data_IF_942480048037
#
_entry.id   IF_942480048037
#
_cell.length_a   1.000
_cell.length_b   1.000
_cell.length_c   1.000
_cell.angle_alpha   90.00
_cell.angle_beta   90.00
_cell.angle_gamma   90.00
#
_symmetry.space_group_name_H-M   'P 1'
#
loop_
_entity.id
_entity.type
_entity.pdbx_description
1 polymer ?
#
# COMPACT_ATOMS: atom_id res chain seq x y z
N UNK A 1 -7.67 7.53 -8.73
CA UNK A 1 -6.56 6.61 -8.40
C UNK A 1 -7.33 5.43 -7.42
N UNK A 2 -7.91 5.32 -6.05
CA UNK A 2 -8.35 4.46 -5.67
C UNK A 2 -9.35 3.38 -6.42
N UNK A 3 -10.01 4.20 -7.17
CA UNK A 3 -11.34 3.76 -7.81
C UNK A 3 -10.61 2.60 -8.70
N UNK A 4 -9.01 3.31 -9.52
CA UNK A 4 -8.32 2.60 -10.80
C UNK A 4 -8.01 1.25 -10.03
N UNK A 5 -7.28 1.31 -8.71
CA UNK A 5 -6.88 0.22 -8.21
C UNK A 5 -7.49 -0.86 -7.96
N UNK A 6 -8.61 -0.62 -8.06
CA UNK A 6 -9.56 -1.71 -6.72
C UNK A 6 -10.74 -1.91 -7.94
N UNK A 7 -10.72 -1.44 -9.19
CA UNK A 7 -11.98 -1.64 -9.96
C UNK A 7 -13.17 -0.92 -9.61
N UNK A 8 -13.06 0.35 -8.77
CA UNK A 8 -14.22 0.70 -8.16
C UNK A 8 -14.37 -0.10 -6.76
N UNK A 9 -13.48 -0.14 -5.97
CA UNK A 9 -13.91 -0.53 -4.22
C UNK A 9 -14.03 -2.15 -4.41
N UNK A 10 -14.59 -2.74 -5.63
CA UNK A 10 -15.25 -4.26 -5.78
C UNK A 10 -14.16 -5.27 -5.27
N UNK A 11 -12.96 -4.86 -5.32
CA UNK A 11 -11.68 -5.90 -4.99
C UNK A 11 -11.37 -5.53 -3.52
N UNK A 12 -11.22 -5.87 -2.59
CA UNK A 12 -10.26 -6.12 -1.50
C UNK A 12 -9.02 -6.36 -1.71
N UNK A 13 -8.83 -7.34 -2.07
CA UNK A 13 -7.54 -7.71 -2.14
C UNK A 13 -6.72 -8.02 -3.95
N UNK A 14 -5.50 -8.10 -4.23
CA UNK A 14 -5.09 -8.54 -5.68
C UNK A 14 -5.83 -9.85 -6.32
N UNK A 15 -6.17 -9.85 -6.94
CA UNK A 15 -6.82 -10.90 -7.67
C UNK A 15 -6.26 -11.95 -8.31
N UNK A 16 -4.88 -12.14 -8.61
CA UNK A 16 -3.67 -12.82 -9.38
C UNK A 16 -3.08 -13.95 -7.91
N UNK A 17 -3.41 -14.35 -7.32
CA UNK A 17 -3.03 -15.50 -6.14
C UNK A 17 -1.58 -16.07 -6.45
N UNK A 18 -1.77 -16.10 -7.96
CA UNK A 18 -0.09 -16.58 -8.40
C UNK A 18 0.97 -15.78 -7.81
N UNK A 19 0.94 -14.31 -8.11
CA UNK A 19 1.83 -13.41 -8.03
C UNK A 19 2.33 -12.88 -6.97
N UNK A 20 1.06 -14.12 -5.11
CA UNK A 20 1.18 -13.19 -4.12
C UNK A 20 2.65 -13.67 -3.34
N UNK A 21 3.43 -15.12 -3.80
CA UNK A 21 4.84 -15.08 -3.15
C UNK A 21 6.25 -14.02 -3.71
N UNK A 22 5.48 -13.03 -4.51
CA UNK A 22 6.41 -11.84 -5.09
C UNK A 22 6.53 -10.83 -4.30
N UNK A 23 5.49 -10.55 -3.46
CA UNK A 23 5.73 -9.43 -2.82
C UNK A 23 6.59 -9.29 -1.19
N UNK A 24 7.61 -10.59 -1.14
CA UNK A 24 8.65 -10.72 -0.23
C UNK A 24 9.98 -10.31 -0.64
N UNK A 25 10.34 -9.11 -0.30
CA UNK A 25 11.64 -8.63 -0.47
C UNK A 25 12.69 -9.54 0.48
N UNK A 26 12.94 -10.49 0.05
CA UNK A 26 13.92 -10.98 1.62
C UNK A 26 15.54 -10.48 1.41
N UNK A 27 16.09 -9.61 1.26
CA UNK A 27 16.81 -8.50 1.36
C UNK A 27 16.96 -7.41 2.32
N UNK A 28 15.33 -7.63 2.86
CA UNK A 28 14.89 -6.76 4.00
C UNK A 28 15.34 -7.27 5.28
N UNK A 29 15.94 -6.49 6.22
CA UNK A 29 16.35 -7.36 7.89
C UNK A 29 15.62 -7.98 8.36
N UNK A 30 14.11 -7.51 8.63
CA UNK A 30 13.32 -7.76 9.03
C UNK A 30 12.27 -9.15 8.16
N UNK A 31 12.73 -9.56 7.32
CA UNK A 31 12.01 -10.50 6.38
C UNK A 31 10.77 -10.38 5.94
N UNK A 32 9.82 -11.58 6.05
CA UNK A 32 8.74 -11.76 5.69
C UNK A 32 8.28 -12.22 7.20
N UNK A 33 8.15 -12.14 8.02
CA UNK A 33 7.47 -13.01 9.53
C UNK A 33 6.19 -13.03 9.25
N UNK A 34 4.65 -12.74 8.50
CA UNK A 34 3.62 -13.02 8.60
C UNK A 34 3.95 -14.19 7.42
N UNK A 35 4.89 -14.57 6.50
CA UNK A 35 4.70 -15.28 5.27
C UNK A 35 5.36 -14.60 3.91
N UNK A 36 5.78 -15.65 3.04
CA UNK A 36 6.23 -15.64 2.24
C UNK A 36 5.52 -14.53 1.34
N UNK A 37 4.30 -15.15 0.61
CA UNK A 37 2.85 -14.94 0.21
C UNK A 37 2.06 -14.00 0.94
N UNK A 38 2.16 -13.57 2.16
CA UNK A 38 2.02 -12.59 2.62
C UNK A 38 1.47 -11.07 2.83
N UNK A 39 2.31 -10.38 1.69
CA UNK A 39 2.33 -9.01 1.02
C UNK A 39 1.85 -8.73 0.33
N UNK A 40 0.74 -9.50 -0.65
CA UNK A 40 0.11 -9.34 -1.84
C UNK A 40 -0.45 -7.89 -1.52
N UNK A 41 -1.14 -7.41 -2.87
CA UNK A 41 -2.18 -5.89 -2.66
C UNK A 41 -3.13 -6.41 -1.98
N UNK A 42 -3.65 -5.13 -0.99
CA UNK A 42 -4.60 -5.44 -0.10
C UNK A 42 -5.45 -3.42 0.35
N UNK A 43 -6.65 -3.50 -0.20
CA UNK A 43 -6.77 -2.21 0.40
C UNK A 43 -6.97 -1.28 -0.86
N UNK A 44 -7.65 0.31 -0.41
CA UNK A 44 -8.07 1.38 -1.46
C UNK A 44 -7.20 1.41 -2.27
N UNK A 45 -5.28 1.37 -1.62
CA UNK A 45 -3.93 1.55 -2.76
C UNK A 45 -3.15 0.54 -2.99
N UNK A 46 -4.08 -0.93 -2.77
CA UNK A 46 -3.72 -2.25 -3.22
C UNK A 46 -2.22 -2.31 -2.49
N UNK A 47 -1.57 -1.81 -1.30
CA UNK A 47 -0.48 -1.87 -0.66
C UNK A 47 0.09 -3.34 -0.44
N UNK A 48 1.08 -3.40 -1.16
CA UNK A 48 1.90 -4.37 -1.42
C UNK A 48 3.63 -4.22 -1.19
N UNK A 49 3.80 -5.45 -0.48
CA UNK A 49 5.10 -5.90 -0.53
C UNK A 49 5.54 -5.43 1.15
N UNK A 50 6.76 -6.50 1.81
CA UNK A 50 6.53 -6.29 3.00
C UNK A 50 7.33 -4.77 3.72
N UNK A 51 8.26 -4.26 3.17
CA UNK A 51 8.51 -2.95 3.18
C UNK A 51 7.40 -2.01 3.47
N UNK A 52 6.69 -1.96 1.99
CA UNK A 52 5.79 -1.12 2.48
C UNK A 52 4.93 -1.36 3.64
N UNK A 53 4.26 -2.57 4.06
CA UNK A 53 3.75 -2.73 5.23
C UNK A 53 3.87 -2.58 6.54
N UNK A 54 5.66 -2.49 6.70
CA UNK A 54 6.28 -2.13 7.75
C UNK A 54 6.41 -0.84 7.82
N UNK A 55 6.97 0.05 6.64
CA UNK A 55 6.55 1.62 6.60
C UNK A 55 5.45 2.15 6.94
N UNK A 56 3.97 1.37 6.32
CA UNK A 56 2.95 2.00 6.89
C UNK A 56 2.73 1.86 8.24
N UNK A 57 2.71 0.42 8.69
CA UNK A 57 2.65 0.07 10.12
C UNK A 57 3.16 1.10 11.12
N UNK A 58 4.87 1.16 10.39
CA UNK A 58 5.58 2.05 11.65
C UNK A 58 4.87 3.62 11.45
N UNK A 59 4.16 3.96 10.51
CA UNK A 59 3.74 5.37 10.74
C UNK A 59 2.56 5.68 11.38
N UNK A 60 1.89 4.52 11.06
CA UNK A 60 -0.24 4.37 11.99
C UNK A 60 -0.03 3.90 13.25
N UNK A 61 1.30 3.35 13.82
CA UNK A 61 1.30 2.89 15.25
C UNK A 61 0.88 1.36 15.35
N UNK A 62 0.63 0.64 13.96
CA UNK A 62 -0.27 -0.51 14.03
C UNK A 62 1.11 -1.53 13.33
N UNK A 63 1.18 -2.74 14.08
CA UNK A 63 1.69 -4.07 13.13
C UNK A 63 1.50 -4.38 12.03
N UNK A 64 1.48 -3.75 11.02
CA UNK A 64 1.32 -4.50 9.78
C UNK A 64 2.47 -5.66 8.88
N UNK A 65 3.51 -5.37 9.74
CA UNK A 65 4.21 -6.26 8.99
C UNK A 65 3.73 -7.99 9.35
N UNK A 66 3.16 -7.76 10.87
CA UNK A 66 3.23 -8.89 11.20
C UNK A 66 1.43 -9.55 11.18
N UNK A 67 0.91 -8.37 10.91
CA UNK A 67 -0.78 -8.66 10.60
C UNK A 67 -0.88 -7.89 9.68
N UNK A 68 -0.59 -8.37 8.23
CA UNK A 68 -1.15 -7.37 6.88
C UNK A 68 -2.11 -7.81 6.46
N UNK A 69 -2.95 -9.07 7.19
CA UNK A 69 -4.53 -8.87 6.83
C UNK A 69 -5.75 -8.11 7.47
N UNK A 70 -4.91 -7.17 8.47
CA UNK A 70 -5.64 -6.33 8.89
C UNK A 70 -6.21 -5.18 7.85
N UNK A 71 -5.29 -5.08 6.46
CA UNK A 71 -5.81 -4.03 5.48
C UNK A 71 -6.51 -4.60 4.50
N UNK A 72 -7.04 -5.83 4.67
CA UNK A 72 -8.45 -6.34 4.28
C UNK A 72 -9.56 -6.64 5.09
N UNK A 73 -9.72 -6.87 6.68
CA UNK A 73 -10.23 -7.10 7.28
C UNK A 73 -10.58 -6.01 8.38
N UNK A 74 -10.42 -4.92 8.07
CA UNK A 74 -10.37 -3.70 9.01
C UNK A 74 -10.35 -2.36 8.01
N UNK A 75 -11.72 -1.35 8.16
CA UNK A 75 -11.96 -0.99 7.11
C UNK A 75 -11.27 0.44 7.25
N UNK A 76 -10.78 1.01 8.30
CA UNK A 76 -10.51 2.25 9.22
C UNK A 76 -9.02 2.16 8.75
N UNK A 77 -7.93 0.50 8.97
CA UNK A 77 -6.96 0.57 8.62
C UNK A 77 -6.42 0.44 7.18
N UNK A 78 -7.46 0.15 6.42
CA UNK A 78 -7.47 0.10 4.75
C UNK A 78 -7.59 1.31 4.06
N UNK A 79 -8.33 2.27 4.79
CA UNK A 79 -8.16 3.52 4.45
C UNK A 79 -7.22 4.83 5.37
N UNK A 80 -6.73 4.17 6.28
CA UNK A 80 -5.18 5.14 7.00
C UNK A 80 -4.21 4.49 6.25
N UNK A 81 -3.83 3.40 5.54
CA UNK A 81 -3.02 3.03 4.39
C UNK A 81 -3.18 3.58 3.27
N UNK A 82 -4.11 4.07 2.26
CA UNK A 82 -4.49 4.40 1.50
C UNK A 82 -4.03 6.18 1.63
N UNK A 83 -4.46 6.84 2.55
CA UNK A 83 -3.98 8.05 2.81
C UNK A 83 -2.46 8.58 3.64
N UNK A 84 -2.19 6.99 4.02
CA UNK A 84 -0.27 7.17 4.38
C UNK A 84 -0.15 6.94 3.10
N UNK A 85 -0.28 6.63 1.88
CA UNK A 85 0.36 6.27 0.49
C UNK A 85 0.47 7.90 0.18
N UNK A 86 -0.85 8.33 0.20
CA UNK A 86 -1.22 9.78 -0.36
C UNK A 86 -0.40 10.42 0.47
N UNK A 87 -0.41 10.68 1.56
CA UNK A 87 0.43 12.08 1.63
C UNK A 87 1.92 11.55 2.19
N UNK A 88 2.62 10.52 2.06
CA UNK A 88 4.07 10.79 2.64
C UNK A 88 4.72 9.84 1.43
N UNK A 89 4.18 9.10 0.73
CA UNK A 89 4.80 8.30 -0.37
C UNK A 89 5.18 8.97 -1.75
N UNK A 90 5.85 8.97 -2.20
CA UNK A 90 6.62 9.66 -3.85
C UNK A 90 6.19 8.08 -4.84
N UNK A 91 5.81 6.86 -4.29
CA UNK A 91 5.97 6.61 -5.48
C UNK A 91 7.10 6.32 -6.36
N UNK A 92 7.22 5.92 -7.59
CA UNK A 92 8.11 6.19 -8.65
C UNK A 92 8.35 7.62 -8.97
N UNK A 93 7.29 8.53 -8.67
CA UNK A 93 7.20 10.19 -9.14
C UNK A 93 8.41 10.92 -8.24
N UNK A 94 8.22 11.99 -8.30
CA UNK A 94 9.28 12.89 -7.44
C UNK A 94 8.85 13.64 -6.10
N UNK A 95 7.47 13.64 -6.11
CA UNK A 95 6.80 14.40 -4.86
C UNK A 95 5.37 13.81 -4.29
N UNK A 96 5.17 13.95 -3.14
CA UNK A 96 3.48 13.12 -2.54
C UNK A 96 2.00 13.11 -3.78
N UNK A 97 1.75 12.34 -3.69
CA UNK A 97 0.25 12.97 -4.66
C UNK A 97 -0.35 14.15 -3.56
N UNK A 98 -0.46 13.74 -2.19
CA UNK A 98 -0.83 15.38 -1.55
C UNK A 98 -0.17 16.70 -2.10
N UNK A 99 1.25 16.82 -2.06
CA UNK A 99 1.77 17.67 -2.47
C UNK A 99 1.38 18.16 -4.35
N UNK A 100 1.29 16.94 -4.97
CA UNK A 100 0.91 17.52 -6.19
C UNK A 100 -0.39 18.22 -6.26
N UNK A 101 -1.53 17.94 -5.61
CA UNK A 101 -3.17 18.53 -5.52
C UNK A 101 -2.52 19.72 -5.03
N UNK A 102 -2.40 19.71 -3.70
CA UNK A 102 -2.05 21.16 -2.78
C UNK A 102 -1.39 21.93 -3.37
N UNK A 103 -0.20 22.34 -4.14
CA UNK A 103 0.72 22.96 -5.14
C UNK A 103 0.56 23.26 -6.56
N UNK A 104 -1.09 22.23 -6.83
CA UNK A 104 -1.36 22.77 -8.10
C UNK A 104 -0.02 22.29 -9.37
N UNK A 105 0.55 21.20 -9.15
CA UNK A 105 1.54 20.78 -10.01
C UNK A 105 0.72 19.58 -10.86
N UNK A 106 -0.61 19.51 -10.54
CA UNK A 106 -1.40 19.07 -11.28
C UNK A 106 -1.88 17.40 -10.94
N UNK A 107 -2.92 17.10 -11.79
CA UNK A 107 -3.20 15.29 -11.83
C UNK A 107 -2.27 14.24 -12.01
N UNK A 108 -1.65 14.62 -13.11
CA UNK A 108 -1.13 13.34 -13.45
C UNK A 108 0.44 12.93 -12.82
N UNK A 109 0.67 13.84 -11.92
CA UNK A 109 1.97 13.86 -10.91
C UNK A 109 1.37 12.68 -9.95
N UNK A 110 0.07 12.81 -9.51
CA UNK A 110 -0.54 11.98 -8.66
C UNK A 110 -0.43 10.38 -9.47
N UNK A 111 -0.94 10.41 -10.44
CA UNK A 111 -0.35 8.94 -11.59
C UNK A 111 0.85 8.41 -11.46
N UNK A 112 1.95 9.76 -11.56
CA UNK A 112 2.96 9.45 -11.51
C UNK A 112 3.85 8.62 -10.08
N UNK A 113 2.51 8.61 -9.37
CA UNK A 113 3.44 8.45 -7.75
C UNK A 113 2.89 6.88 -6.86
#
# INVERSE_FOLDING_TARGET
NVNHETGGLVHIVEQNTANYPHYCDTSQSYGCPAGQSAYYGRGPIQLSWNFNYKAAGDALGIDLLRNPNLVQTDAAVAWKTALWYWNTQKGPGTMTPHDAIVNGRGFGETIRS
#
